data_IF_117859130347
#
_entry.id   IF_117859130347
#
_cell.length_a   1.000
_cell.length_b   1.000
_cell.length_c   1.000
_cell.angle_alpha   90.00
_cell.angle_beta   90.00
_cell.angle_gamma   90.00
#
_symmetry.space_group_name_H-M   'P 1'
#
loop_
_entity.id
_entity.type
_entity.pdbx_description
1 polymer ?
#
# COMPACT_ATOMS: atom_id res chain seq x y z
N UNK A 1 -43.74 -24.75 -7.67
CA UNK A 1 -42.00 -25.27 -7.84
C UNK A 1 -40.96 -24.42 -7.94
N UNK A 2 -40.88 -24.02 -9.20
CA UNK A 2 -39.54 -23.85 -9.85
C UNK A 2 -39.10 -22.14 -9.41
N UNK A 3 -40.57 -21.34 -9.28
CA UNK A 3 -39.70 -20.33 -8.98
C UNK A 3 -38.94 -20.17 -7.49
N UNK A 4 -39.55 -21.21 -6.72
CA UNK A 4 -38.77 -20.79 -5.39
C UNK A 4 -37.21 -21.53 -5.03
N UNK A 5 -37.15 -22.64 -6.56
CA UNK A 5 -35.79 -23.50 -6.45
C UNK A 5 -35.24 -21.90 -7.00
N UNK A 6 -35.48 -21.14 -8.26
CA UNK A 6 -34.62 -20.22 -8.67
C UNK A 6 -33.87 -19.55 -8.00
N UNK A 7 -34.90 -18.78 -7.28
CA UNK A 7 -34.58 -17.89 -5.83
C UNK A 7 -33.46 -18.85 -4.82
N UNK A 8 -33.89 -19.40 -4.39
CA UNK A 8 -32.38 -20.29 -3.63
C UNK A 8 -31.20 -20.45 -4.32
N UNK A 9 -31.79 -20.96 -5.47
CA UNK A 9 -30.31 -21.18 -6.58
C UNK A 9 -29.33 -19.71 -6.62
N UNK A 10 -30.22 -18.79 -6.65
CA UNK A 10 -29.41 -17.60 -6.91
C UNK A 10 -28.92 -16.90 -5.82
N UNK A 11 -29.97 -17.05 -4.44
CA UNK A 11 -29.14 -16.78 -3.26
C UNK A 11 -28.06 -17.56 -3.07
N UNK A 12 -27.96 -18.84 -3.46
CA UNK A 12 -26.41 -19.46 -2.91
C UNK A 12 -25.75 -19.08 -3.74
N UNK A 13 -26.09 -18.54 -5.32
CA UNK A 13 -24.30 -18.39 -6.47
C UNK A 13 -23.97 -16.76 -5.31
N UNK A 14 -25.13 -15.94 -5.05
CA UNK A 14 -24.94 -14.78 -4.87
C UNK A 14 -23.82 -15.04 -2.94
N UNK A 15 -24.05 -15.81 -2.50
CA UNK A 15 -23.39 -16.12 -1.25
C UNK A 15 -21.86 -16.67 -1.56
N UNK A 16 -21.59 -17.79 -2.56
CA UNK A 16 -20.94 -18.21 -2.86
C UNK A 16 -19.74 -17.14 -3.81
N UNK A 17 -20.31 -16.18 -4.39
CA UNK A 17 -19.48 -15.17 -4.78
C UNK A 17 -19.03 -13.77 -4.03
N UNK A 18 -20.00 -13.63 -3.05
CA UNK A 18 -20.05 -12.50 -2.22
C UNK A 18 -18.32 -12.59 -1.07
N UNK A 19 -17.43 -11.38 -1.89
CA UNK A 19 -16.29 -11.39 -1.14
C UNK A 19 -16.16 -10.54 0.23
N UNK A 20 -15.76 -11.56 1.22
CA UNK A 20 -15.18 -10.02 2.45
C UNK A 20 -13.62 -10.28 2.25
N UNK A 21 -13.50 -8.85 2.23
CA UNK A 21 -12.09 -7.66 2.41
C UNK A 21 -11.31 -7.70 3.64
N UNK A 22 -10.25 -8.54 3.28
CA UNK A 22 -9.46 -8.08 4.59
C UNK A 22 -7.97 -7.45 3.85
N UNK A 23 -7.72 -6.29 4.95
CA UNK A 23 -6.53 -4.99 4.57
C UNK A 23 -5.31 -6.29 5.68
N UNK A 24 -4.32 -6.56 4.94
CA UNK A 24 -3.33 -6.85 6.27
C UNK A 24 -2.68 -5.48 6.43
N UNK A 25 -1.46 -5.22 7.62
CA UNK A 25 -0.67 -4.70 8.11
C UNK A 25 1.00 -4.60 7.08
N UNK A 26 0.92 -5.28 6.37
CA UNK A 26 2.28 -5.90 5.94
C UNK A 26 2.86 -4.68 4.55
N UNK A 27 2.29 -3.61 4.47
CA UNK A 27 2.90 -2.82 3.25
C UNK A 27 1.78 -2.18 2.59
N UNK A 28 0.39 -2.66 3.14
CA UNK A 28 -0.56 -2.23 1.79
C UNK A 28 -1.88 -3.65 1.18
N UNK A 29 -1.54 -4.69 1.66
CA UNK A 29 -2.10 -6.05 0.76
C UNK A 29 -3.34 -5.79 1.32
N UNK A 30 -4.49 -6.55 0.36
CA UNK A 30 -5.72 -6.88 0.21
C UNK A 30 -6.15 -8.09 -0.27
N UNK A 31 -6.68 -8.85 0.47
CA UNK A 31 -7.31 -10.11 0.52
C UNK A 31 -8.75 -9.78 0.06
N UNK A 32 -9.23 -10.93 -0.90
CA UNK A 32 -10.75 -10.98 -1.57
C UNK A 32 -10.84 -11.94 -0.81
N UNK A 33 -11.73 -12.35 0.45
CA UNK A 33 -12.09 -13.89 0.41
C UNK A 33 -13.53 -14.23 -0.10
N UNK A 34 -13.88 -15.03 -0.57
CA UNK A 34 -15.51 -15.50 -1.17
C UNK A 34 -15.16 -17.12 -0.81
N UNK A 35 -16.71 -17.97 -1.49
CA UNK A 35 -16.26 -19.15 -0.60
C UNK A 35 -15.47 -19.98 -2.07
N UNK A 36 -16.10 -19.46 -3.02
CA UNK A 36 -15.62 -19.51 -4.49
C UNK A 36 -14.62 -19.21 -4.94
N UNK A 37 -13.68 -18.30 -4.78
CA UNK A 37 -12.64 -17.72 -5.23
C UNK A 37 -12.22 -17.13 -3.77
N UNK A 38 -10.59 -16.92 -4.23
CA UNK A 38 -9.95 -15.87 -3.34
C UNK A 38 -9.14 -14.71 -4.27
N UNK A 39 -8.76 -13.51 -4.17
CA UNK A 39 -8.23 -12.44 -4.61
C UNK A 39 -6.79 -12.12 -4.13
N UNK A 40 -5.81 -12.01 -4.05
CA UNK A 40 -4.58 -11.84 -3.33
C UNK A 40 -4.24 -10.23 -3.82
N UNK A 41 -4.59 -9.17 -3.68
CA UNK A 41 -3.93 -7.99 -3.70
C UNK A 41 -2.81 -7.61 -3.42
N UNK A 42 -1.40 -8.10 -3.91
CA UNK A 42 -0.17 -8.23 -2.83
C UNK A 42 0.52 -7.16 -3.20
N UNK A 43 0.90 -6.31 -2.24
CA UNK A 43 1.65 -5.38 -1.84
C UNK A 43 2.80 -5.22 -0.29
N UNK A 44 3.32 -5.63 -0.55
CA UNK A 44 3.90 -6.99 0.60
C UNK A 44 5.79 -6.16 0.79
N UNK A 45 6.23 -5.48 1.91
CA UNK A 45 7.65 -5.44 2.16
C UNK A 45 8.39 -6.71 2.23
N UNK A 46 9.00 -6.98 1.58
CA UNK A 46 10.27 -8.18 1.26
C UNK A 46 11.28 -8.04 0.70
N UNK A 47 12.48 -8.67 1.05
CA UNK A 47 13.53 -8.93 0.85
C UNK A 47 14.18 -9.81 -0.60
N UNK A 48 14.84 -9.28 -1.54
CA UNK A 48 15.46 -10.32 -2.15
C UNK A 48 16.96 -10.44 -1.76
N UNK A 49 17.05 -11.32 -1.56
CA UNK A 49 18.86 -11.66 -0.89
C UNK A 49 19.29 -10.13 -0.72
N UNK A 50 19.98 -9.44 -0.89
CA UNK A 50 20.67 -7.97 0.06
C UNK A 50 19.28 -6.89 -0.33
N UNK A 51 18.40 -7.23 -1.17
CA UNK A 51 17.69 -5.86 -1.72
C UNK A 51 16.38 -5.98 -0.69
N UNK A 52 16.14 -4.24 -0.48
CA UNK A 52 14.78 -4.37 -0.06
C UNK A 52 13.79 -3.75 -0.78
N UNK A 53 12.64 -4.14 -0.80
CA UNK A 53 11.57 -3.92 -1.95
C UNK A 53 10.06 -3.95 -1.65
N UNK A 54 9.67 -4.59 -2.92
CA UNK A 54 8.08 -4.64 -2.39
C UNK A 54 7.97 -6.18 -3.72
N UNK A 55 6.71 -7.33 -2.79
CA UNK A 55 6.40 -7.87 -3.57
C UNK A 55 4.81 -7.43 -3.88
N UNK A 56 4.87 -7.25 -5.19
CA UNK A 56 3.61 -6.54 -5.87
C UNK A 56 2.47 -7.41 -6.78
N UNK A 57 1.24 -7.03 -7.11
CA UNK A 57 0.96 -8.15 -8.06
C UNK A 57 -0.42 -8.79 -7.21
N UNK A 58 -0.75 -9.52 -8.11
CA UNK A 58 -2.16 -10.53 -7.93
C UNK A 58 -2.29 -11.93 -8.18
N UNK A 59 -2.71 -12.34 -7.01
CA UNK A 59 -2.96 -13.86 -6.95
C UNK A 59 -4.20 -14.09 -7.28
N UNK A 60 -4.68 -15.27 -8.08
CA UNK A 60 -6.77 -15.35 -7.78
C UNK A 60 -6.33 -17.10 -7.84
N UNK A 61 -7.01 -17.58 -6.65
CA UNK A 61 -7.55 -19.10 -6.72
C UNK A 61 -8.75 -19.23 -7.13
N UNK A 62 -9.39 -20.10 -7.57
CA UNK A 62 -10.56 -20.96 -7.63
C UNK A 62 -10.63 -22.22 -6.67
N UNK A 63 -11.02 -22.56 -6.10
CA UNK A 63 -11.47 -23.37 -5.15
C UNK A 63 -10.39 -24.20 -4.58
N UNK A 64 -9.20 -23.59 -4.10
CA UNK A 64 -7.83 -23.12 -3.60
C UNK A 64 -7.16 -23.75 -4.57
N UNK A 65 -7.36 -23.44 -5.62
CA UNK A 65 -6.69 -23.71 -6.84
C UNK A 65 -5.80 -22.34 -7.15
N UNK A 66 -4.30 -21.98 -7.45
CA UNK A 66 -4.17 -20.83 -8.19
C UNK A 66 -4.39 -21.12 -9.47
N UNK A 67 -4.72 -20.49 -10.02
CA UNK A 67 -4.91 -19.81 -11.47
C UNK A 67 -4.91 -18.86 -12.55
N UNK A 68 -4.38 -18.10 -11.89
CA UNK A 68 -3.52 -16.44 -12.30
C UNK A 68 -2.52 -15.98 -11.07
N UNK A 69 -1.16 -15.71 -11.50
CA UNK A 69 -0.19 -15.03 -10.34
C UNK A 69 0.68 -14.31 -11.21
N UNK A 70 0.69 -13.01 -11.15
CA UNK A 70 1.84 -12.01 -11.66
C UNK A 70 2.00 -10.86 -10.73
N UNK A 71 2.76 -12.12 -9.53
CA UNK A 71 3.78 -11.09 -8.52
C UNK A 71 4.62 -10.95 -9.06
N UNK A 72 5.15 -10.02 -8.87
CA UNK A 72 7.17 -9.56 -8.68
C UNK A 72 7.57 -8.87 -7.74
N UNK A 73 9.05 -8.80 -7.84
CA UNK A 73 9.68 -7.93 -6.75
C UNK A 73 9.84 -6.81 -7.20
N UNK A 74 9.77 -5.50 -7.12
CA UNK A 74 9.90 -4.34 -7.53
C UNK A 74 11.22 -4.10 -6.09
N UNK A 75 12.18 -3.72 -6.26
CA UNK A 75 13.56 -3.13 -5.94
C UNK A 75 12.69 -1.81 -5.43
N UNK A 76 13.20 -1.20 -3.95
CA UNK A 76 13.27 0.20 -3.52
C UNK A 76 14.44 0.79 -4.38
N UNK A 77 14.34 1.08 -5.20
CA UNK A 77 15.82 2.39 -5.51
C UNK A 77 16.45 3.19 -4.38
N UNK A 78 17.24 2.49 -3.80
CA UNK A 78 18.40 2.72 -2.85
C UNK A 78 19.21 4.15 -2.91
N UNK A 79 19.52 4.31 -4.37
CA UNK A 79 19.64 5.65 -4.68
C UNK A 79 18.68 7.24 -4.60
N UNK A 80 17.55 6.99 -4.75
CA UNK A 80 16.62 7.65 -4.58
C UNK A 80 16.77 8.84 -3.66
N UNK A 81 16.41 10.10 -3.32
CA UNK A 81 16.57 10.61 -2.17
C UNK A 81 15.87 10.20 -1.61
N UNK A 82 15.28 9.75 -0.36
CA UNK A 82 14.54 9.62 1.00
C UNK A 82 15.29 10.75 2.21
N UNK A 83 14.04 10.66 2.89
CA UNK A 83 14.13 10.88 4.07
C UNK A 83 13.20 10.11 5.18
N UNK A 84 13.29 10.15 6.17
CA UNK A 84 12.40 9.58 7.83
C UNK A 84 11.82 10.53 8.76
N UNK A 85 10.45 10.22 8.66
CA UNK A 85 9.53 11.50 9.23
C UNK A 85 8.40 10.52 10.31
N UNK A 86 8.51 11.11 10.92
CA UNK A 86 6.61 10.67 11.71
C UNK A 86 5.68 11.50 11.29
N UNK A 87 4.57 11.08 11.12
CA UNK A 87 3.22 11.23 10.36
C UNK A 87 2.44 12.03 11.87
N UNK A 88 2.15 13.31 11.87
CA UNK A 88 1.71 14.72 12.02
C UNK A 88 0.60 14.95 12.43
N UNK A 89 0.08 14.69 10.81
CA UNK A 89 -0.90 14.94 10.17
C UNK A 89 -1.37 14.15 9.40
N UNK A 90 -2.55 14.06 8.80
CA UNK A 90 -3.23 12.85 7.74
C UNK A 90 -4.38 14.16 7.34
N UNK A 91 -4.54 14.06 5.79
CA UNK A 91 -5.30 14.87 4.82
C UNK A 91 -5.48 14.63 3.49
N UNK A 92 -6.29 15.12 2.55
CA UNK A 92 -7.23 14.58 1.19
C UNK A 92 -6.35 14.32 0.79
N UNK A 93 -4.62 14.93 0.37
CA UNK A 93 -3.86 14.93 -0.15
C UNK A 93 -2.92 13.87 0.25
N UNK A 94 -3.07 13.59 1.17
CA UNK A 94 -1.71 12.53 1.91
C UNK A 94 -1.62 13.22 2.93
N UNK A 95 -0.07 13.25 4.04
CA UNK A 95 0.04 13.44 5.25
C UNK A 95 0.90 14.09 5.72
N UNK A 96 1.07 14.99 6.33
CA UNK A 96 2.20 16.04 6.76
C UNK A 96 3.44 15.24 7.82
N UNK A 97 4.57 14.80 7.73
CA UNK A 97 5.48 14.08 8.81
C UNK A 97 6.40 15.73 9.17
N UNK A 98 6.76 15.20 10.62
CA UNK A 98 7.87 16.21 10.70
C UNK A 98 9.53 15.14 10.80
N UNK A 99 10.09 15.77 10.21
CA UNK A 99 11.47 15.01 9.86
C UNK A 99 12.31 14.45 11.18
N UNK A 100 12.37 12.86 10.78
CA UNK A 100 13.31 12.61 12.15
C UNK A 100 14.79 11.98 11.79
N UNK A 101 14.83 12.00 10.84
CA UNK A 101 16.17 11.64 9.64
C UNK A 101 15.78 12.30 8.40
N UNK A 102 17.00 13.04 7.84
CA UNK A 102 17.09 13.97 6.84
C UNK A 102 17.28 12.80 5.46
N UNK A 103 17.95 11.63 5.96
CA UNK A 103 18.41 10.96 4.85
C UNK A 103 19.38 11.44 3.69
N UNK A 104 19.34 11.43 2.82
CA UNK A 104 20.13 11.98 1.41
C UNK A 104 19.00 13.01 0.71
N UNK A 105 18.08 13.17 1.50
CA UNK A 105 16.87 14.45 0.82
C UNK A 105 16.94 15.54 1.27
N UNK A 106 18.06 15.96 1.74
CA UNK A 106 18.26 18.11 1.88
C UNK A 106 16.83 18.24 2.65
N UNK A 107 16.11 18.25 3.75
CA UNK A 107 15.52 18.24 4.82
C UNK A 107 15.97 18.06 6.14
N UNK A 108 15.71 18.99 6.92
CA UNK A 108 15.97 19.18 8.08
C UNK A 108 15.09 18.71 9.36
N UNK A 109 16.45 18.30 10.62
CA UNK A 109 15.44 17.69 11.31
C UNK A 109 14.53 18.75 12.37
N UNK A 110 13.41 17.84 12.29
CA UNK A 110 12.06 18.36 12.89
C UNK A 110 11.54 19.16 12.03
N UNK A 111 11.71 19.53 10.89
CA UNK A 111 11.15 20.01 9.25
C UNK A 111 9.81 19.25 9.54
N UNK A 112 8.73 20.33 8.69
CA UNK A 112 7.39 19.81 8.78
C UNK A 112 7.58 19.63 7.07
N UNK A 113 7.11 18.88 6.16
CA UNK A 113 6.85 18.12 5.08
C UNK A 113 5.69 17.22 4.56
N UNK A 114 4.87 18.57 3.50
CA UNK A 114 4.00 17.60 3.23
C UNK A 114 3.93 16.61 2.08
N UNK A 115 3.55 15.55 1.92
CA UNK A 115 3.88 14.39 1.00
C UNK A 115 2.17 14.34 0.60
N UNK A 116 2.39 14.56 -0.43
CA UNK A 116 1.29 13.94 -1.28
C UNK A 116 1.47 12.68 -1.94
N UNK A 117 0.23 11.91 -1.43
CA UNK A 117 0.25 10.55 -2.01
C UNK A 117 -1.44 10.31 -1.95
N UNK A 118 -1.70 9.68 -2.80
CA UNK A 118 -2.85 9.11 -3.55
C UNK A 118 -3.13 7.33 -2.51
N UNK A 119 -2.22 6.54 -2.61
CA UNK A 119 -2.31 5.53 -1.92
C UNK A 119 -1.63 5.40 -0.45
N UNK A 120 -2.23 4.49 0.23
CA UNK A 120 -2.25 3.81 1.76
C UNK A 120 -2.85 4.35 2.73
N UNK A 121 -3.43 3.86 3.30
CA UNK A 121 -3.84 4.50 4.94
C UNK A 121 -2.43 4.25 5.74
N UNK A 122 -2.07 6.22 6.28
CA UNK A 122 -1.17 6.18 6.78
C UNK A 122 -2.25 6.88 8.21
N UNK A 123 -1.32 6.46 9.64
CA UNK A 123 -1.85 6.90 10.85
C UNK A 123 -1.25 8.31 11.53
N UNK A 124 -1.63 9.03 11.83
CA UNK A 124 -0.89 9.96 12.94
C UNK A 124 0.17 8.68 13.64
N UNK A 125 1.27 9.38 13.98
CA UNK A 125 1.97 8.53 14.87
C UNK A 125 3.40 7.27 13.91
N UNK A 126 2.43 7.24 12.88
CA UNK A 126 3.26 6.08 12.48
C UNK A 126 4.95 6.78 11.83
N UNK A 127 6.13 5.73 11.66
CA UNK A 127 7.30 6.14 11.28
C UNK A 127 7.54 6.00 10.12
N UNK A 128 7.75 6.83 9.22
CA UNK A 128 8.17 6.14 7.63
C UNK A 128 9.38 6.56 6.95
N UNK A 129 9.71 6.10 6.10
CA UNK A 129 11.18 6.21 5.16
C UNK A 129 10.42 6.30 3.80
N UNK A 130 10.27 7.71 3.34
CA UNK A 130 9.75 8.08 2.47
C UNK A 130 10.63 8.50 1.02
N UNK A 131 10.98 7.65 0.15
CA UNK A 131 11.65 8.09 -1.11
C UNK A 131 11.06 8.93 -2.19
N UNK A 132 11.48 9.90 -2.79
CA UNK A 132 10.98 10.39 -3.69
C UNK A 132 11.89 10.99 -4.76
N UNK A 133 11.19 11.76 -6.15
CA UNK A 133 12.36 11.57 -7.35
C UNK A 133 13.01 13.30 -6.94
N UNK A 134 13.48 13.85 -5.96
CA UNK A 134 14.40 15.02 -5.72
C UNK A 134 13.57 16.33 -5.69
N UNK A 135 12.64 16.55 -6.55
CA UNK A 135 11.68 17.27 -6.34
C UNK A 135 10.80 17.75 -5.40
N UNK A 136 10.93 19.27 -5.21
CA UNK A 136 10.65 19.49 -3.81
C UNK A 136 9.88 21.24 -3.99
N UNK A 137 8.48 20.91 -4.16
CA UNK A 137 7.67 22.32 -4.02
C UNK A 137 8.03 23.13 -3.50
N UNK A 138 8.22 24.27 -3.51
CA UNK A 138 8.65 25.42 -2.43
C UNK A 138 7.50 26.08 -2.59
N UNK A 139 6.87 25.52 -1.18
CA UNK A 139 5.89 26.15 -0.65
C UNK A 139 6.13 25.91 1.18
N UNK A 140 5.04 26.27 1.82
CA UNK A 140 5.17 26.47 3.47
C UNK A 140 4.01 25.62 4.37
N UNK A 141 4.27 24.62 4.63
CA UNK A 141 5.45 23.57 4.50
C UNK A 141 5.70 23.64 3.04
N UNK A 142 7.05 22.63 2.94
CA UNK A 142 7.49 22.32 1.48
C UNK A 142 6.63 21.03 1.25
N UNK A 143 6.40 20.60 -0.16
CA UNK A 143 5.86 19.34 -0.09
C UNK A 143 6.43 18.55 -1.22
N UNK A 144 6.55 17.58 -1.12
CA UNK A 144 6.96 16.16 -2.18
C UNK A 144 5.60 15.58 -3.12
N UNK A 145 5.90 15.72 -3.93
CA UNK A 145 4.62 15.43 -4.74
C UNK A 145 4.62 14.29 -5.57
N UNK A 146 6.19 13.65 -5.78
CA UNK A 146 6.04 12.55 -6.88
C UNK A 146 7.14 11.59 -5.94
N UNK A 147 6.65 11.04 -5.21
CA UNK A 147 6.62 9.83 -4.03
C UNK A 147 7.08 8.15 -4.98
N UNK A 148 8.57 7.75 -5.06
CA UNK A 148 8.69 6.42 -5.33
C UNK A 148 8.49 5.30 -4.30
N UNK A 149 7.68 5.25 -3.05
CA UNK A 149 8.00 4.46 -2.29
C UNK A 149 8.21 4.86 -0.50
N UNK A 150 7.17 4.63 0.03
CA UNK A 150 6.71 4.98 1.44
C UNK A 150 6.90 3.37 2.28
N UNK A 151 8.31 3.24 3.34
CA UNK A 151 7.91 1.97 4.02
C UNK A 151 8.06 2.63 5.64
N UNK A 152 6.91 1.67 6.32
CA UNK A 152 7.05 1.71 7.80
C UNK A 152 8.47 1.21 8.88
N UNK A 153 8.72 2.33 9.45
CA UNK A 153 9.81 1.70 10.33
C UNK A 153 9.08 1.35 11.44
#
# INVERSE_FOLDING_TARGET
MDKLIILVCVLLIGLLLFPVRHQYKDGGSVHYDAIAYDVYDMHRISEEGETFGYTVGTIVEIFGFEVFNNTRFEAIDTNSPYFCGRVIETNSKGFLVEVTDGGNGSFALGERVQVNTEHGEYNVGDNLRIAFDGKVAMSYPPQVTSVQSIVRQ
#
